data_IF_064942740714
#
_entry.id   IF_064942740714
#
_cell.length_a   1.000
_cell.length_b   1.000
_cell.length_c   1.000
_cell.angle_alpha   90.00
_cell.angle_beta   90.00
_cell.angle_gamma   90.00
#
_symmetry.space_group_name_H-M   'P 1'
#
loop_
_entity.id
_entity.type
_entity.pdbx_description
1 polymer ?
#
# COMPACT_ATOMS: atom_id res chain seq x y z
N UNK A 1 -6.25 4.70 -15.53
CA UNK A 1 -7.03 4.75 -13.94
C UNK A 1 -7.55 3.27 -13.22
N UNK A 2 -6.80 3.22 -12.24
CA UNK A 2 -6.88 1.44 -11.75
C UNK A 2 -8.10 1.47 -10.46
N UNK A 3 -8.97 0.79 -10.73
CA UNK A 3 -10.22 0.29 -10.04
C UNK A 3 -9.66 -1.19 -9.06
N UNK A 4 -10.61 -1.43 -7.89
CA UNK A 4 -10.20 -2.77 -7.03
C UNK A 4 -11.57 -2.48 -6.22
N UNK A 5 -12.29 -3.93 -6.16
CA UNK A 5 -13.49 -4.15 -5.31
C UNK A 5 -12.91 -3.16 -3.87
N UNK A 6 -13.83 -2.92 -3.09
CA UNK A 6 -14.00 -2.12 -1.75
C UNK A 6 -13.13 -3.49 -0.74
N UNK A 7 -14.20 -4.67 -1.15
CA UNK A 7 -13.73 -6.20 -0.41
C UNK A 7 -12.07 -5.82 -0.05
N UNK A 8 -11.21 -5.61 -0.81
CA UNK A 8 -9.42 -5.60 -0.58
C UNK A 8 -8.83 -4.62 0.62
N UNK A 9 -10.29 -3.63 1.05
CA UNK A 9 -9.71 -2.77 2.34
C UNK A 9 -10.11 -4.03 3.44
N UNK A 10 -10.69 -5.19 3.29
CA UNK A 10 -10.90 -5.39 4.55
C UNK A 10 -9.74 -6.68 4.57
N UNK A 11 -9.51 -7.12 3.07
CA UNK A 11 -8.26 -8.13 3.21
C UNK A 11 -7.12 -7.46 4.03
N UNK A 12 -6.53 -6.18 3.44
CA UNK A 12 -5.34 -5.23 3.96
C UNK A 12 -5.63 -5.11 5.36
N UNK A 13 -6.79 -4.95 5.65
CA UNK A 13 -6.91 -4.61 7.12
C UNK A 13 -6.40 -5.65 7.93
N UNK A 14 -6.55 -6.92 7.93
CA UNK A 14 -5.90 -8.17 8.35
C UNK A 14 -4.91 -8.37 7.81
N UNK A 15 -3.88 -7.78 7.36
CA UNK A 15 -2.59 -7.93 7.43
C UNK A 15 -2.09 -6.72 8.18
N UNK A 16 -0.69 -7.07 9.02
CA UNK A 16 0.23 -6.29 9.98
C UNK A 16 0.89 -5.27 9.37
N UNK A 17 1.04 -5.75 7.74
CA UNK A 17 1.94 -4.83 7.40
C UNK A 17 1.41 -3.59 6.33
N UNK A 18 -0.09 -3.85 6.50
CA UNK A 18 -0.76 -2.88 5.17
C UNK A 18 -1.59 -1.92 7.01
N UNK A 19 -1.68 -0.38 6.54
CA UNK A 19 -2.38 0.29 7.59
C UNK A 19 -3.06 0.99 6.37
N UNK A 20 -4.86 1.19 6.85
CA UNK A 20 -5.77 1.57 5.91
C UNK A 20 -6.37 2.87 6.75
N UNK A 21 -6.79 3.97 5.85
CA UNK A 21 -6.93 4.72 6.92
C UNK A 21 -8.16 5.60 5.64
N UNK A 22 -9.54 5.69 6.05
CA UNK A 22 -10.66 6.45 5.26
C UNK A 22 -10.94 7.41 6.21
N UNK A 23 -11.06 8.89 5.08
CA UNK A 23 -11.52 9.64 6.27
C UNK A 23 -12.53 10.18 4.93
N UNK A 24 -14.00 9.94 4.81
CA UNK A 24 -15.48 9.91 3.92
C UNK A 24 -15.14 9.13 3.03
N UNK A 25 -15.01 9.61 1.63
CA UNK A 25 -14.60 9.01 0.33
C UNK A 25 -13.30 8.76 0.61
N UNK A 26 -12.64 9.50 1.22
CA UNK A 26 -10.98 9.27 0.83
C UNK A 26 -9.97 7.99 1.53
N UNK A 27 -9.38 6.96 0.94
CA UNK A 27 -8.53 6.35 0.95
C UNK A 27 -7.05 6.28 1.17
N UNK A 28 -6.68 6.16 2.17
CA UNK A 28 -5.10 6.48 2.14
C UNK A 28 -4.66 4.69 2.58
N UNK A 29 -3.65 3.88 1.84
CA UNK A 29 -3.13 2.48 1.99
C UNK A 29 -1.99 2.64 2.30
N UNK A 30 -1.48 2.40 3.48
CA UNK A 30 0.17 2.42 3.64
C UNK A 30 0.43 0.80 3.58
N UNK A 31 1.62 0.43 3.19
CA UNK A 31 2.17 -0.68 3.12
C UNK A 31 3.58 -0.68 3.51
N UNK A 32 3.62 -1.67 4.55
CA UNK A 32 4.86 -1.32 4.94
C UNK A 32 6.01 -2.85 4.50
N UNK A 33 6.17 -3.00 3.69
CA UNK A 33 6.99 -4.13 2.76
C UNK A 33 8.22 -4.48 4.46
N UNK A 34 7.76 -6.25 5.04
CA UNK A 34 8.69 -6.61 6.14
C UNK A 34 10.03 -6.48 5.67
N UNK A 35 10.87 -5.96 6.36
CA UNK A 35 12.78 -6.19 6.09
C UNK A 35 13.08 -7.10 5.91
N UNK A 36 14.30 -7.40 5.15
CA UNK A 36 14.65 -8.61 5.26
C UNK A 36 15.86 -8.80 6.58
N UNK A 37 16.51 -7.33 7.14
CA UNK A 37 16.10 -7.51 8.45
C UNK A 37 15.80 -7.84 9.65
N UNK A 38 14.78 -7.97 9.72
CA UNK A 38 13.94 -8.48 10.80
C UNK A 38 14.57 -10.19 10.78
N UNK A 39 14.47 -11.02 9.64
CA UNK A 39 14.99 -11.91 9.35
C UNK A 39 16.56 -12.20 9.01
N UNK A 40 17.62 -11.33 9.29
CA UNK A 40 18.91 -10.79 9.68
C UNK A 40 19.31 -10.61 11.00
N UNK A 41 18.28 -10.24 11.81
CA UNK A 41 18.92 -9.62 13.12
C UNK A 41 20.09 -8.55 13.10
N UNK A 42 19.82 -7.32 12.11
CA UNK A 42 20.00 -6.41 11.73
C UNK A 42 19.63 -4.74 11.78
N UNK A 43 19.83 -4.24 12.91
CA UNK A 43 19.56 -3.04 13.14
C UNK A 43 19.55 -2.15 11.78
N UNK A 44 18.01 -1.80 10.73
CA UNK A 44 18.15 -1.00 10.20
C UNK A 44 17.25 -0.04 10.58
N UNK A 45 17.60 1.06 10.66
CA UNK A 45 16.90 2.31 11.15
C UNK A 45 15.22 2.00 10.76
N UNK A 46 14.43 2.26 11.36
CA UNK A 46 12.53 2.35 11.04
C UNK A 46 12.44 3.44 10.53
N UNK A 47 13.30 4.37 10.17
CA UNK A 47 13.23 5.64 9.24
C UNK A 47 13.45 5.68 7.92
N UNK A 48 14.20 4.28 7.68
CA UNK A 48 14.45 4.22 6.34
C UNK A 48 14.00 2.96 6.03
N UNK A 49 12.74 2.32 6.03
CA UNK A 49 11.63 1.52 5.52
C UNK A 49 11.16 2.25 4.83
N UNK A 50 11.02 1.63 3.07
CA UNK A 50 10.60 2.05 2.30
C UNK A 50 8.82 2.12 2.62
N UNK A 51 8.15 2.76 2.61
CA UNK A 51 6.63 2.99 2.92
C UNK A 51 5.82 3.18 1.28
N UNK A 52 5.09 2.13 0.83
CA UNK A 52 4.41 2.12 -0.38
C UNK A 52 3.24 2.95 -0.08
N UNK A 53 2.63 4.10 0.21
CA UNK A 53 1.29 5.16 0.20
C UNK A 53 0.84 4.49 -1.25
N UNK A 54 -0.98 4.96 -1.11
CA UNK A 54 -1.21 4.64 -1.85
C UNK A 54 -3.05 5.63 -1.92
N UNK A 55 -3.39 6.22 -2.20
CA UNK A 55 -4.40 7.45 -2.16
C UNK A 55 -5.24 7.08 -3.14
N UNK A 56 -6.28 6.53 -2.54
CA UNK A 56 -7.35 6.94 -3.59
C UNK A 56 -8.94 7.25 -2.97
N UNK A 57 -10.30 6.74 -4.10
CA UNK A 57 -11.40 7.22 -3.56
C UNK A 57 -12.37 6.35 -3.46
N UNK A 58 -13.20 6.34 -2.60
CA UNK A 58 -14.59 5.08 -2.81
C UNK A 58 -15.70 6.34 -3.59
N UNK A 59 -15.78 4.99 -4.58
CA UNK A 59 -16.92 5.23 -5.87
C UNK A 59 -17.81 4.06 -5.71
N UNK A 60 -18.84 4.03 -4.91
CA UNK A 60 -19.81 2.57 -4.71
C UNK A 60 -19.51 1.94 -3.94
N UNK A 61 -18.78 0.50 -4.30
CA UNK A 61 -18.48 -0.87 -4.45
C UNK A 61 -17.45 -0.80 -4.62
N UNK A 62 -16.60 0.21 -5.16
CA UNK A 62 -15.04 0.27 -5.47
C UNK A 62 -13.89 1.39 -5.10
N UNK A 63 -12.79 0.91 -4.94
CA UNK A 63 -11.93 1.63 -4.86
C UNK A 63 -11.13 2.29 -6.24
N UNK A 64 -11.19 3.46 -6.37
CA UNK A 64 -10.64 4.37 -7.63
C UNK A 64 -9.05 4.52 -6.81
N UNK A 65 -7.76 4.06 -7.53
CA UNK A 65 -6.83 4.17 -7.37
C UNK A 65 -6.07 5.35 -7.86
N UNK A 66 -5.89 6.78 -7.18
CA UNK A 66 -5.76 8.04 -7.42
C UNK A 66 -4.44 7.90 -8.50
N UNK A 67 -3.31 7.61 -6.87
CA UNK A 67 -2.03 7.82 -7.14
C UNK A 67 -1.09 6.68 -6.10
N UNK A 68 -0.24 6.56 -6.59
CA UNK A 68 1.21 5.96 -5.39
C UNK A 68 2.10 6.35 -5.14
N UNK A 69 2.94 6.57 -4.27
CA UNK A 69 4.44 6.51 -3.98
C UNK A 69 5.19 5.80 -3.09
N UNK A 70 6.30 5.49 -3.41
CA UNK A 70 7.09 5.20 -1.99
C UNK A 70 7.92 5.92 -1.37
N UNK A 71 7.66 6.13 -0.30
CA UNK A 71 8.27 7.27 0.41
C UNK A 71 9.18 6.52 1.22
N UNK A 72 10.69 6.78 1.31
CA UNK A 72 11.68 6.46 1.72
C UNK A 72 12.61 7.66 2.84
N UNK A 73 12.42 7.52 4.22
CA UNK A 73 12.79 8.65 4.83
C UNK A 73 12.54 10.13 4.02
N UNK A 74 12.90 11.17 3.91
CA UNK A 74 12.84 12.40 3.26
C UNK A 74 12.51 12.05 1.82
N UNK A 75 12.92 10.79 1.10
CA UNK A 75 12.88 10.54 -0.58
C UNK A 75 11.48 10.27 -1.08
N UNK A 76 10.67 10.93 -1.37
CA UNK A 76 9.26 10.38 -2.41
C UNK A 76 9.49 10.02 -3.56
N UNK A 77 9.52 8.81 -4.44
CA UNK A 77 9.05 8.80 -5.65
C UNK A 77 7.64 8.02 -6.01
N UNK A 78 6.94 8.83 -7.26
CA UNK A 78 5.78 8.26 -7.39
C UNK A 78 5.70 7.10 -8.10
N UNK A 79 4.99 6.23 -7.97
CA UNK A 79 4.67 4.70 -9.02
C UNK A 79 3.88 4.69 -10.13
N UNK A 80 4.97 4.88 -10.81
CA UNK A 80 3.62 4.79 -12.08
C UNK A 80 2.47 3.45 -12.40
N UNK A 81 1.89 3.76 -13.47
CA UNK A 81 0.85 2.60 -13.47
C UNK A 81 1.22 1.27 -13.45
N UNK A 82 2.30 0.91 -14.26
CA UNK A 82 2.43 -0.53 -14.16
C UNK A 82 2.73 -1.03 -12.88
N UNK A 83 3.64 -0.01 -11.85
CA UNK A 83 3.53 -0.64 -10.51
C UNK A 83 2.95 -0.82 -9.58
N UNK A 84 1.85 0.45 -9.63
CA UNK A 84 0.74 -0.03 -9.24
C UNK A 84 -0.28 -1.10 -9.94
N UNK A 85 -0.20 -1.64 -10.82
CA UNK A 85 -1.08 -2.39 -11.26
C UNK A 85 -0.44 -3.62 -10.84
N UNK A 86 1.26 -3.84 -10.70
CA UNK A 86 1.18 -5.05 -10.17
C UNK A 86 1.48 -5.23 -8.20
N UNK A 87 1.48 -4.10 -7.35
CA UNK A 87 0.99 -4.26 -6.39
C UNK A 87 -0.76 -4.82 -5.93
N UNK A 88 -1.34 -4.11 -7.40
CA UNK A 88 -3.15 -4.60 -7.35
C UNK A 88 -2.87 -6.09 -7.73
N UNK A 89 -2.43 -6.71 -8.37
CA UNK A 89 -2.22 -7.52 -8.30
C UNK A 89 -1.55 -9.06 -7.67
N UNK A 90 -0.80 -8.18 -6.75
CA UNK A 90 -0.20 -8.81 -5.58
C UNK A 90 -0.95 -8.97 -4.65
N UNK A 91 -1.89 -8.08 -4.14
CA UNK A 91 -2.94 -8.16 -3.37
C UNK A 91 -4.52 -8.99 -3.61
N UNK A 92 -4.43 -8.83 -4.71
CA UNK A 92 -5.75 -9.40 -4.84
C UNK A 92 -5.94 -11.01 -5.22
N UNK A 93 -4.23 -11.58 -5.30
CA UNK A 93 -3.98 -13.07 -5.25
C UNK A 93 -4.64 -13.26 -4.02
N UNK A 94 -4.65 -12.57 -3.00
CA UNK A 94 -3.74 -13.14 -1.63
C UNK A 94 -2.67 -13.46 -1.01
N UNK A 95 -1.57 -11.92 -0.81
CA UNK A 95 -1.17 -12.25 -0.32
C UNK A 95 -0.62 -14.04 0.67
N UNK A 96 0.32 -14.49 0.34
CA UNK A 96 0.44 -16.45 0.51
C UNK A 96 1.12 -16.35 1.92
#
# INVERSE_FOLDING_TARGET
MLEVNLKILDVLRGYPNYIVQIEGNNVTIDYVPPSISEASGVDVDEDTKPIIRIWGIIDGEKLKILKASVIKGEESRDLDESEIQFWLSYVDQGGG
#
